data_IF_825799458836
#
_entry.id   IF_825799458836
#
_cell.length_a   1.000
_cell.length_b   1.000
_cell.length_c   1.000
_cell.angle_alpha   90.00
_cell.angle_beta   90.00
_cell.angle_gamma   90.00
#
_symmetry.space_group_name_H-M   'P 1'
#
loop_
_entity.id
_entity.type
_entity.pdbx_description
1 polymer ?
#
# COMPACT_ATOMS: atom_id res chain seq x y z
N UNK A 1 -13.06 -32.18 -15.59
CA UNK A 1 -13.09 -30.84 -14.70
C UNK A 1 -12.76 -29.63 -15.28
N UNK A 2 -14.15 -28.90 -15.24
CA UNK A 2 -13.97 -27.99 -16.10
C UNK A 2 -13.85 -26.65 -15.34
N UNK A 3 -13.48 -25.74 -15.52
CA UNK A 3 -12.94 -24.73 -14.90
C UNK A 3 -14.52 -23.67 -15.16
N UNK A 4 -14.64 -23.22 -13.77
CA UNK A 4 -16.10 -22.48 -13.94
C UNK A 4 -15.51 -21.17 -14.46
N UNK A 5 -16.59 -20.56 -15.68
CA UNK A 5 -16.09 -18.89 -16.01
C UNK A 5 -16.69 -18.26 -14.56
N UNK A 6 -15.42 -17.44 -14.40
CA UNK A 6 -15.51 -16.35 -13.27
C UNK A 6 -16.95 -15.21 -14.23
N UNK A 7 -17.83 -15.72 -13.02
CA UNK A 7 -18.70 -14.81 -13.81
C UNK A 7 -18.56 -13.39 -12.68
N UNK A 8 -17.76 -12.27 -13.04
CA UNK A 8 -17.99 -10.51 -12.70
C UNK A 8 -19.15 -9.98 -13.08
N UNK A 9 -20.14 -10.51 -12.05
CA UNK A 9 -21.24 -9.40 -12.32
C UNK A 9 -20.64 -8.49 -11.45
N UNK A 10 -20.62 -7.33 -12.36
CA UNK A 10 -20.87 -5.68 -12.07
C UNK A 10 -21.98 -4.91 -12.62
N UNK A 11 -23.38 -5.06 -12.11
CA UNK A 11 -24.38 -4.19 -12.51
C UNK A 11 -23.51 -2.32 -12.38
N UNK A 12 -22.96 -2.10 -13.04
CA UNK A 12 -22.42 -0.57 -13.35
C UNK A 12 -23.35 -0.50 -14.99
N UNK A 13 -24.70 0.59 -14.67
CA UNK A 13 -25.72 0.97 -15.33
C UNK A 13 -24.02 2.59 -15.68
N UNK A 14 -23.23 2.37 -16.30
CA UNK A 14 -22.25 3.32 -17.06
C UNK A 14 -21.34 2.95 -18.05
N UNK A 15 -20.97 3.76 -19.08
CA UNK A 15 -20.33 3.34 -20.31
C UNK A 15 -18.62 2.44 -19.88
N UNK A 16 -18.74 1.31 -20.41
CA UNK A 16 -17.62 0.80 -19.85
C UNK A 16 -16.43 1.48 -20.54
N UNK A 17 -15.44 1.72 -18.96
CA UNK A 17 -14.23 2.57 -19.35
C UNK A 17 -13.65 1.96 -19.95
N UNK A 18 -13.42 0.97 -20.52
CA UNK A 18 -12.00 -0.19 -21.54
C UNK A 18 -10.69 0.11 -21.44
N UNK A 19 -10.58 1.08 -20.93
CA UNK A 19 -9.18 1.44 -20.62
C UNK A 19 -8.36 1.15 -19.10
N UNK A 20 -9.82 1.08 -17.99
CA UNK A 20 -9.57 0.83 -17.16
C UNK A 20 -9.88 -0.73 -16.89
N UNK A 21 -10.80 -1.17 -18.16
CA UNK A 21 -10.85 -2.80 -17.68
C UNK A 21 -9.85 -3.33 -18.42
N UNK A 22 -8.73 -2.91 -19.40
CA UNK A 22 -7.74 -2.82 -19.97
C UNK A 22 -6.49 -3.41 -18.76
N UNK A 23 -6.74 -1.89 -18.07
CA UNK A 23 -5.57 -1.91 -16.77
C UNK A 23 -5.88 -2.87 -15.74
N UNK A 24 -6.84 -2.89 -15.61
CA UNK A 24 -7.19 -4.11 -14.37
C UNK A 24 -6.65 -5.80 -14.85
N UNK A 25 -7.32 -5.83 -16.23
CA UNK A 25 -6.70 -6.94 -16.96
C UNK A 25 -5.33 -7.45 -17.06
N UNK A 26 -4.48 -5.85 -17.41
CA UNK A 26 -3.37 -6.47 -17.30
C UNK A 26 -2.32 -5.78 -16.22
N UNK A 27 -2.91 -5.75 -14.79
CA UNK A 27 -2.40 -5.63 -13.92
C UNK A 27 -1.32 -4.06 -13.41
N UNK A 28 -1.72 -3.31 -15.11
CA UNK A 28 -0.92 -2.38 -14.61
C UNK A 28 -1.97 -1.02 -14.29
N UNK A 29 -1.29 0.52 -14.26
CA UNK A 29 -2.34 1.70 -14.40
C UNK A 29 -2.50 2.27 -15.64
N UNK A 30 -3.79 2.88 -15.73
CA UNK A 30 -4.44 3.63 -16.71
C UNK A 30 -3.25 4.09 -17.62
N UNK A 31 -2.06 5.16 -17.31
CA UNK A 31 -1.24 5.55 -18.02
C UNK A 31 -0.48 5.32 -18.65
N UNK A 32 -0.02 3.86 -17.68
CA UNK A 32 0.55 2.24 -18.14
C UNK A 32 0.45 1.75 -19.81
N UNK A 33 -1.13 1.42 -19.83
CA UNK A 33 -1.75 1.44 -20.99
C UNK A 33 -1.85 2.21 -22.06
N UNK A 34 -1.56 3.63 -21.83
CA UNK A 34 -1.12 4.74 -22.87
C UNK A 34 -0.01 4.56 -23.60
N UNK A 35 1.17 4.45 -22.97
CA UNK A 35 2.49 4.06 -23.39
C UNK A 35 2.12 2.74 -23.97
N UNK A 36 1.73 1.88 -23.74
CA UNK A 36 1.82 0.86 -24.31
C UNK A 36 1.41 0.81 -25.29
N UNK A 37 0.00 0.94 -25.81
CA UNK A 37 -0.76 1.41 -26.89
C UNK A 37 0.08 2.44 -27.64
N UNK A 38 0.66 3.82 -27.62
CA UNK A 38 1.45 4.41 -27.58
C UNK A 38 2.57 3.89 -29.16
N UNK A 39 3.16 2.60 -28.08
CA UNK A 39 4.41 2.13 -28.82
C UNK A 39 4.00 1.22 -29.33
N UNK A 40 3.27 0.23 -29.19
CA UNK A 40 2.35 -0.46 -30.26
C UNK A 40 1.95 0.07 -31.59
N UNK A 41 1.28 1.11 -31.70
CA UNK A 41 0.76 1.86 -32.68
C UNK A 41 1.42 2.37 -33.39
N UNK A 42 2.45 3.53 -33.23
CA UNK A 42 3.80 3.82 -33.51
C UNK A 42 5.24 3.55 -33.52
N UNK A 43 5.07 2.21 -33.08
CA UNK A 43 6.79 1.79 -32.74
C UNK A 43 7.69 2.63 -32.22
N UNK A 44 7.73 3.90 -31.42
CA UNK A 44 8.20 4.26 -30.54
C UNK A 44 7.72 4.66 -29.55
N UNK A 45 8.65 4.92 -28.18
CA UNK A 45 8.35 5.51 -26.80
C UNK A 45 8.05 6.67 -27.20
N UNK A 46 6.78 7.03 -26.03
CA UNK A 46 6.00 8.39 -26.65
C UNK A 46 6.83 9.21 -25.96
N UNK A 47 6.72 10.92 -26.45
CA UNK A 47 7.14 12.01 -25.43
C UNK A 47 6.18 12.43 -24.55
N UNK A 48 6.76 12.57 -23.43
CA UNK A 48 5.79 12.78 -22.03
C UNK A 48 4.70 13.63 -22.30
N UNK A 49 4.96 14.55 -22.78
CA UNK A 49 3.93 16.08 -23.18
C UNK A 49 3.82 15.56 -24.03
N UNK A 50 3.52 15.06 -25.14
CA UNK A 50 2.31 13.97 -25.84
C UNK A 50 1.16 13.22 -25.31
N UNK A 51 1.68 12.04 -24.25
CA UNK A 51 1.19 11.26 -23.55
C UNK A 51 0.49 11.91 -22.51
N UNK A 52 1.02 13.27 -21.84
CA UNK A 52 0.42 13.82 -20.77
C UNK A 52 -1.06 14.05 -21.22
N UNK A 53 -0.88 15.12 -22.93
CA UNK A 53 -1.92 15.42 -23.25
C UNK A 53 -3.43 14.52 -23.51
N UNK A 54 -2.60 13.59 -24.33
CA UNK A 54 -4.07 12.71 -24.76
C UNK A 54 -4.50 11.56 -22.93
N UNK A 55 -4.11 11.87 -22.37
CA UNK A 55 -4.22 11.16 -21.11
C UNK A 55 -5.12 12.12 -20.30
N UNK A 56 -4.79 13.31 -20.66
CA UNK A 56 -5.60 14.53 -19.96
C UNK A 56 -7.14 14.74 -20.37
N UNK A 57 -6.93 14.71 -21.53
CA UNK A 57 -7.87 14.47 -22.18
C UNK A 57 -8.92 13.57 -22.27
N UNK A 58 -8.22 12.18 -21.89
CA UNK A 58 -9.09 10.82 -21.26
C UNK A 58 -9.93 11.25 -20.05
N UNK A 59 -9.14 11.72 -19.54
CA UNK A 59 -9.22 11.74 -17.51
C UNK A 59 -10.30 12.68 -17.56
N UNK A 60 -10.45 14.08 -18.18
CA UNK A 60 -10.91 15.29 -17.75
C UNK A 60 -12.20 15.16 -18.72
N UNK A 61 -12.14 14.30 -20.08
CA UNK A 61 -13.35 14.60 -21.39
C UNK A 61 -14.31 13.40 -21.73
N UNK A 62 -13.33 12.34 -21.07
CA UNK A 62 -13.35 11.05 -21.42
C UNK A 62 -13.05 10.70 -23.26
N UNK A 63 -12.39 11.15 -23.56
CA UNK A 63 -12.26 11.49 -24.64
C UNK A 63 -10.71 10.66 -25.30
N UNK A 64 -11.34 9.35 -25.68
CA UNK A 64 -10.47 7.93 -25.92
C UNK A 64 -9.96 8.24 -27.71
N UNK A 65 -8.37 8.39 -27.53
CA UNK A 65 -7.82 8.43 -29.16
C UNK A 65 -8.56 6.98 -29.71
N UNK A 66 -8.28 7.39 -30.85
CA UNK A 66 -8.57 6.21 -31.92
C UNK A 66 -7.75 4.87 -31.58
N UNK A 67 -6.36 5.20 -31.90
CA UNK A 67 -5.36 4.19 -31.08
C UNK A 67 -5.51 3.57 -29.97
N UNK A 68 -5.56 4.10 -29.24
CA UNK A 68 -5.76 3.51 -28.04
C UNK A 68 -7.03 2.80 -27.81
N UNK A 69 -8.09 3.32 -28.43
CA UNK A 69 -9.68 2.19 -28.71
C UNK A 69 -9.48 1.01 -29.43
N UNK A 70 -8.64 1.01 -30.51
CA UNK A 70 -8.38 0.29 -31.06
C UNK A 70 -7.07 -1.04 -30.07
N UNK A 71 -6.20 -0.32 -29.66
CA UNK A 71 -5.73 -1.21 -28.90
C UNK A 71 -6.30 -1.95 -27.47
N UNK A 72 -6.67 -1.19 -26.83
CA UNK A 72 -7.92 -1.62 -25.77
C UNK A 72 -8.86 -2.42 -26.38
N UNK A 73 -9.33 -2.54 -27.44
CA UNK A 73 -10.56 -4.20 -27.94
C UNK A 73 -9.26 -5.00 -28.14
N UNK A 74 -8.25 -4.98 -28.62
CA UNK A 74 -7.74 -6.16 -29.26
C UNK A 74 -7.06 -6.88 -27.45
N UNK A 75 -6.61 -5.75 -27.02
CA UNK A 75 -6.12 -5.95 -25.49
C UNK A 75 -7.11 -6.88 -24.70
N UNK A 76 -8.44 -6.28 -24.80
CA UNK A 76 -9.73 -7.67 -24.18
C UNK A 76 -9.52 -8.76 -24.79
N UNK A 77 -9.76 -8.99 -26.46
CA UNK A 77 -9.68 -9.99 -27.20
C UNK A 77 -8.35 -11.13 -27.13
N UNK A 78 -7.38 -10.64 -26.04
CA UNK A 78 -6.28 -11.45 -25.94
C UNK A 78 -7.14 -12.06 -25.49
N UNK A 79 -7.26 -12.83 -24.27
CA UNK A 79 -7.45 -13.86 -23.46
C UNK A 79 -7.97 -15.31 -24.30
N UNK A 80 -8.84 -14.69 -25.58
CA UNK A 80 -9.40 -15.74 -25.92
C UNK A 80 -7.79 -16.07 -27.50
N UNK A 81 -6.76 -15.29 -27.76
CA UNK A 81 -5.63 -15.16 -28.17
C UNK A 81 -4.07 -16.04 -27.73
N UNK A 82 -3.96 -16.89 -28.65
CA UNK A 82 -2.81 -17.46 -28.20
C UNK A 82 -1.50 -16.57 -27.55
N UNK A 83 -0.12 -17.27 -27.00
CA UNK A 83 0.32 -16.67 -26.70
C UNK A 83 1.44 -15.47 -27.93
N UNK A 84 1.21 -15.95 -28.87
CA UNK A 84 1.69 -15.03 -29.98
C UNK A 84 1.70 -14.13 -30.05
N UNK A 85 -0.08 -13.62 -29.73
CA UNK A 85 -0.67 -12.47 -30.16
C UNK A 85 -0.49 -11.21 -29.05
N UNK A 86 -0.29 -12.05 -28.04
CA UNK A 86 0.12 -11.26 -26.48
C UNK A 86 1.12 -10.49 -26.88
N UNK A 87 2.36 -11.33 -27.27
CA UNK A 87 3.80 -10.90 -27.76
C UNK A 87 3.62 -9.68 -28.84
N UNK A 88 3.08 -10.00 -29.95
CA UNK A 88 2.64 -8.83 -31.13
C UNK A 88 2.06 -7.61 -30.07
N UNK A 89 1.14 -7.54 -29.28
CA UNK A 89 0.51 -6.26 -28.79
C UNK A 89 1.90 -5.91 -27.17
N UNK A 90 2.88 -6.38 -27.84
CA UNK A 90 3.87 -6.08 -26.31
C UNK A 90 3.36 -6.46 -24.77
N UNK A 91 2.80 -7.26 -24.74
CA UNK A 91 2.22 -8.23 -23.48
C UNK A 91 2.49 -9.15 -23.08
N UNK A 92 3.73 -9.32 -23.68
CA UNK A 92 4.68 -10.66 -23.83
C UNK A 92 5.26 -11.03 -21.90
N UNK A 93 5.50 -9.96 -21.38
CA UNK A 93 5.30 -10.12 -19.92
C UNK A 93 5.42 -9.34 -19.13
N UNK A 94 4.42 -8.25 -18.98
CA UNK A 94 4.26 -8.01 -17.42
C UNK A 94 3.56 -8.54 -16.52
N UNK A 95 3.91 -9.91 -16.39
CA UNK A 95 3.75 -10.39 -15.19
C UNK A 95 4.59 -9.94 -14.27
N UNK A 96 4.02 -9.08 -13.14
CA UNK A 96 4.26 -8.48 -12.01
C UNK A 96 5.71 -9.68 -11.52
N UNK A 97 6.50 -9.55 -11.46
CA UNK A 97 7.48 -10.47 -10.68
C UNK A 97 6.67 -10.71 -9.49
N UNK A 98 6.60 -11.84 -9.10
CA UNK A 98 5.79 -12.20 -8.24
C UNK A 98 6.91 -12.23 -7.32
N UNK A 99 7.12 -11.37 -6.13
CA UNK A 99 8.15 -10.97 -5.04
C UNK A 99 8.76 -12.24 -4.52
N UNK A 100 9.95 -12.42 -5.48
CA UNK A 100 10.60 -14.33 -5.02
C UNK A 100 10.51 -14.39 -3.19
N UNK A 101 10.30 -13.05 -2.28
CA UNK A 101 10.85 -12.99 -1.03
C UNK A 101 9.34 -12.71 -0.54
N UNK A 102 7.87 -12.78 -1.11
CA UNK A 102 7.20 -12.38 -0.67
C UNK A 102 7.03 -13.13 0.79
N UNK A 103 6.70 -14.37 0.99
CA UNK A 103 6.85 -15.36 1.77
C UNK A 103 7.58 -14.91 2.61
N UNK A 104 8.84 -14.69 2.63
CA UNK A 104 9.81 -14.42 3.64
C UNK A 104 9.38 -13.24 4.37
N UNK A 105 9.09 -12.06 3.86
CA UNK A 105 8.85 -10.71 4.23
C UNK A 105 7.71 -10.93 5.02
N UNK A 106 6.29 -11.73 4.58
CA UNK A 106 5.49 -11.88 5.56
C UNK A 106 5.46 -12.95 6.92
N UNK A 107 6.36 -13.98 6.26
CA UNK A 107 6.94 -14.40 7.95
C UNK A 107 7.71 -13.94 8.86
N UNK A 108 8.74 -13.00 8.40
CA UNK A 108 9.51 -11.78 8.89
C UNK A 108 8.52 -11.14 9.80
N UNK A 109 8.05 -10.73 8.72
CA UNK A 109 6.76 -9.56 9.69
C UNK A 109 5.69 -10.26 10.82
N UNK A 110 5.04 -11.83 10.40
CA UNK A 110 4.29 -12.27 11.29
C UNK A 110 5.27 -12.45 12.79
N UNK A 111 6.45 -13.35 12.42
CA UNK A 111 7.48 -13.61 13.68
C UNK A 111 7.88 -12.40 14.44
N UNK A 112 8.18 -11.19 13.87
CA UNK A 112 8.34 -9.56 15.02
C UNK A 112 7.21 -9.55 15.44
N UNK A 113 5.43 -9.66 15.07
CA UNK A 113 4.59 -9.51 15.23
C UNK A 113 4.14 -10.41 16.96
N UNK A 114 4.78 -11.59 16.32
CA UNK A 114 4.65 -12.95 17.55
C UNK A 114 5.54 -12.60 18.60
N UNK A 115 6.69 -12.53 18.39
CA UNK A 115 7.40 -12.25 19.49
C UNK A 115 7.06 -10.49 20.09
N UNK A 116 6.47 -9.80 19.74
CA UNK A 116 6.28 -8.20 19.79
C UNK A 116 4.94 -9.10 21.04
N UNK A 117 3.85 -9.80 20.51
CA UNK A 117 2.53 -9.99 21.69
C UNK A 117 3.18 -11.15 22.60
N UNK A 118 4.05 -11.92 22.26
CA UNK A 118 4.93 -12.74 23.39
C UNK A 118 5.60 -11.54 24.37
N UNK A 119 6.20 -10.90 24.38
CA UNK A 119 6.76 -9.51 24.92
C UNK A 119 5.66 -9.24 26.01
N UNK A 120 4.39 -8.95 25.21
CA UNK A 120 2.97 -8.27 26.38
C UNK A 120 3.02 -8.87 27.04
N UNK A 121 2.76 -10.47 26.61
CA UNK A 121 2.12 -11.68 27.45
C UNK A 121 2.89 -11.96 28.49
N UNK A 122 4.40 -11.67 28.48
CA UNK A 122 5.53 -12.42 29.31
C UNK A 122 5.60 -10.65 30.26
N UNK A 123 5.25 -9.39 30.11
CA UNK A 123 4.97 -8.35 31.31
C UNK A 123 4.12 -8.93 32.26
N UNK A 124 4.19 -9.58 33.17
CA UNK A 124 3.69 -10.34 34.27
C UNK A 124 2.89 -9.02 34.74
N UNK A 125 2.03 -8.82 34.33
CA UNK A 125 0.60 -7.64 35.15
C UNK A 125 1.30 -7.67 36.74
N UNK A 126 2.12 -7.04 36.85
CA UNK A 126 2.45 -6.54 38.05
C UNK A 126 1.54 -6.08 39.35
N UNK A 127 0.31 -6.57 40.16
CA UNK A 127 -0.82 -6.19 40.53
C UNK A 127 -0.74 -5.28 41.41
N UNK A 128 0.79 -4.63 42.30
CA UNK A 128 1.23 -3.68 42.49
C UNK A 128 1.32 -2.32 42.25
N UNK A 129 0.68 -2.23 40.79
CA UNK A 129 1.05 -0.48 40.35
C UNK A 129 -0.69 -0.30 39.95
N UNK A 130 -1.77 -1.44 40.79
CA UNK A 130 -3.25 -1.34 40.07
C UNK A 130 -4.00 -0.74 41.36
N UNK A 131 -3.52 -0.80 42.54
CA UNK A 131 -4.34 -0.96 43.85
C UNK A 131 -3.00 -0.39 45.19
N UNK A 132 -2.23 0.73 45.26
CA UNK A 132 -1.78 0.86 46.58
C UNK A 132 -3.13 1.17 47.43
N UNK A 133 -3.29 0.39 48.57
CA UNK A 133 -4.30 0.20 49.61
C UNK A 133 -3.98 1.57 49.97
N UNK A 134 -4.82 2.86 50.52
CA UNK A 134 -4.64 3.88 50.95
C UNK A 134 -3.89 3.85 52.42
N UNK A 135 -3.72 2.61 53.02
CA UNK A 135 -3.37 2.75 54.33
C UNK A 135 -1.83 2.79 54.03
N UNK A 136 -0.50 2.13 52.98
CA UNK A 136 0.22 2.31 52.44
C UNK A 136 0.64 3.55 52.30
N UNK A 137 0.02 4.69 52.05
CA UNK A 137 0.56 5.99 51.72
C UNK A 137 1.39 6.41 52.51
N UNK A 138 2.81 6.90 52.73
CA UNK A 138 3.42 7.26 53.05
C UNK A 138 3.35 8.90 52.67
N UNK A 139 3.73 9.42 54.00
CA UNK A 139 3.21 11.44 53.53
C UNK A 139 4.14 11.78 52.14
N UNK A 140 3.36 12.47 51.49
CA UNK A 140 3.51 12.83 50.15
C UNK A 140 4.88 13.25 50.10
N UNK A 141 5.70 12.41 49.31
CA UNK A 141 6.96 12.76 48.96
C UNK A 141 6.84 13.65 48.10
N UNK A 142 7.58 14.60 47.69
CA UNK A 142 6.93 16.17 46.98
C UNK A 142 7.96 15.39 45.51
N UNK A 143 7.84 14.30 45.28
CA UNK A 143 7.71 13.44 43.69
C UNK A 143 6.84 13.43 43.24
N UNK A 144 5.83 14.32 43.09
CA UNK A 144 4.82 14.59 41.78
C UNK A 144 4.86 13.86 40.31
N UNK A 145 5.06 12.45 40.32
CA UNK A 145 5.35 11.75 38.99
C UNK A 145 5.34 10.26 39.33
N UNK A 146 4.89 9.85 38.35
CA UNK A 146 5.23 7.93 38.26
C UNK A 146 6.22 7.66 38.15
N UNK A 147 6.55 6.35 37.57
CA UNK A 147 7.87 5.86 37.26
C UNK A 147 8.18 5.86 36.02
N UNK A 148 8.01 6.39 35.15
CA UNK A 148 7.91 7.18 33.84
C UNK A 148 8.67 8.59 33.74
N UNK A 149 8.66 9.34 34.20
CA UNK A 149 8.87 10.74 34.81
C UNK A 149 10.31 11.40 35.04
N UNK A 150 10.51 10.05 36.03
CA UNK A 150 11.61 10.75 36.64
C UNK A 150 12.94 10.78 35.85
N UNK A 151 12.96 9.95 34.64
CA UNK A 151 14.29 10.49 33.83
C UNK A 151 14.37 11.49 33.33
N UNK A 152 13.02 12.65 33.29
CA UNK A 152 12.82 14.22 32.56
C UNK A 152 12.57 15.20 33.58
N UNK A 153 12.64 14.80 34.92
CA UNK A 153 12.42 15.86 35.74
C UNK A 153 14.03 16.17 35.68
N UNK A 154 14.97 14.69 36.54
CA UNK A 154 16.25 15.13 36.17
C UNK A 154 17.34 15.75 34.83
N UNK A 155 17.19 15.70 34.20
CA UNK A 155 17.31 16.12 33.03
C UNK A 155 16.74 18.04 33.38
N UNK A 156 15.93 18.27 33.05
CA UNK A 156 15.56 19.48 33.34
C UNK A 156 16.29 20.62 34.69
N UNK A 157 16.27 19.67 35.71
CA UNK A 157 17.05 20.38 36.76
C UNK A 157 18.98 20.59 36.70
N UNK A 158 19.23 19.62 35.72
CA UNK A 158 20.82 19.62 35.09
C UNK A 158 21.07 20.62 34.18
N UNK A 159 20.18 20.75 33.61
CA UNK A 159 20.19 21.94 32.19
C UNK A 159 20.09 23.43 32.74
N UNK A 160 19.03 23.53 33.93
CA UNK A 160 18.80 25.12 34.47
C UNK A 160 19.68 25.21 35.09
N UNK A 161 20.63 24.43 35.97
CA UNK A 161 21.72 24.99 36.62
C UNK A 161 21.85 25.19 38.37
N UNK A 162 20.06 25.39 38.58
CA UNK A 162 19.85 25.47 39.49
C UNK A 162 19.65 24.10 40.97
N UNK A 163 19.95 24.56 41.87
CA UNK A 163 19.81 23.26 43.15
C UNK A 163 18.71 23.21 43.68
N UNK A 164 18.43 21.75 43.31
CA UNK A 164 16.84 21.48 43.94
C UNK A 164 16.67 22.29 44.98
N UNK A 165 15.52 22.44 45.40
CA UNK A 165 15.24 23.13 46.67
C UNK A 165 15.00 22.70 47.87
N UNK A 166 15.73 22.61 49.11
CA UNK A 166 15.39 21.62 49.96
C UNK A 166 13.95 21.53 50.72
N UNK A 167 13.72 20.13 50.93
CA UNK A 167 12.48 20.00 51.84
C UNK A 167 12.19 20.25 52.91
#
# INVERSE_FOLDING_TARGET
MGRRPQDHGNDSDGLPNLVADVAAHLEVREIDVFRLAHRWWFGREPEEQALERGFAAYMFRQEMPAWLRHFARQALETESLGPEEAARLGLDRQAVPAPRHGRLVVAATAAVFALLFAGILDTKHDPRTSATPASQARPMSCAGGGPGLVSLENFAYAFSGRDRPPC
#
